data_IF_037937435859
#
_entry.id   IF_037937435859
#
_cell.length_a   1.000
_cell.length_b   1.000
_cell.length_c   1.000
_cell.angle_alpha   90.00
_cell.angle_beta   90.00
_cell.angle_gamma   90.00
#
_symmetry.space_group_name_H-M   'P 1'
#
loop_
_entity.id
_entity.type
_entity.pdbx_description
1 polymer ?
#
# COMPACT_ATOMS: atom_id res chain seq x y z
N UNK A 1 -23.77 16.95 14.88
CA UNK A 1 -22.40 17.01 14.61
C UNK A 1 -22.67 16.86 13.06
N UNK A 2 -22.26 18.27 12.27
CA UNK A 2 -22.84 18.23 10.67
C UNK A 2 -22.08 16.99 9.70
N UNK A 3 -22.45 16.79 8.65
CA UNK A 3 -21.95 15.98 7.99
C UNK A 3 -20.45 15.85 7.12
N UNK A 4 -20.33 17.34 6.96
CA UNK A 4 -19.11 18.15 6.89
C UNK A 4 -17.96 18.09 7.67
N UNK A 5 -18.19 17.98 9.29
CA UNK A 5 -17.28 17.54 9.83
C UNK A 5 -16.78 15.88 10.05
N UNK A 6 -17.49 15.18 9.61
CA UNK A 6 -17.49 13.40 9.12
C UNK A 6 -16.45 13.72 8.41
N UNK A 7 -16.32 14.31 7.10
CA UNK A 7 -15.99 14.23 6.13
C UNK A 7 -13.95 14.22 5.87
N UNK A 8 -14.11 15.24 6.78
CA UNK A 8 -12.41 15.74 7.41
C UNK A 8 -11.63 14.67 8.29
N UNK A 9 -12.54 13.79 8.93
CA UNK A 9 -11.73 12.44 9.72
C UNK A 9 -11.34 11.42 8.86
N UNK A 10 -12.01 11.61 7.53
CA UNK A 10 -11.65 10.68 6.66
C UNK A 10 -10.57 10.04 6.16
N UNK A 11 -9.75 11.08 5.83
CA UNK A 11 -8.22 10.94 5.27
C UNK A 11 -7.32 11.36 6.07
N UNK A 12 -7.01 10.98 7.57
CA UNK A 12 -5.94 11.28 8.32
C UNK A 12 -4.24 10.67 7.91
N UNK A 13 -4.73 10.27 6.64
CA UNK A 13 -3.18 9.70 5.96
C UNK A 13 -3.18 9.94 4.75
N UNK A 14 -2.36 10.31 4.35
CA UNK A 14 -2.11 11.09 2.98
C UNK A 14 -0.56 10.62 2.66
N UNK A 15 -0.66 10.49 1.19
CA UNK A 15 1.04 9.61 0.46
C UNK A 15 1.24 10.86 0.30
N UNK A 16 2.72 11.24 0.70
CA UNK A 16 3.59 12.52 0.73
C UNK A 16 4.25 12.02 -0.66
N UNK A 17 4.63 10.92 -0.51
CA UNK A 17 5.79 10.30 -1.41
C UNK A 17 5.81 8.79 -1.78
N UNK A 18 6.24 8.98 -3.33
CA UNK A 18 6.43 7.05 -3.93
C UNK A 18 7.50 6.90 -4.00
N UNK A 19 7.92 5.89 -3.64
CA UNK A 19 9.51 5.69 -2.94
C UNK A 19 10.03 4.01 -3.80
N UNK A 20 10.94 3.75 -3.90
CA UNK A 20 11.48 2.65 -4.50
C UNK A 20 11.07 1.70 -4.11
N UNK A 21 11.03 0.49 -4.70
CA UNK A 21 10.40 -0.87 -4.05
C UNK A 21 9.27 -1.16 -3.68
N UNK A 22 8.12 -0.41 -3.68
CA UNK A 22 6.85 -0.30 -3.55
C UNK A 22 6.62 -0.10 -1.77
N UNK A 23 7.81 1.41 -1.22
CA UNK A 23 7.96 1.99 -0.32
C UNK A 23 6.81 3.33 -0.52
N UNK A 24 5.84 3.62 0.30
CA UNK A 24 5.67 5.02 0.37
C UNK A 24 5.57 5.79 1.68
N UNK A 25 6.05 7.00 1.59
CA UNK A 25 6.19 8.00 2.44
C UNK A 25 4.63 8.12 2.76
N UNK A 26 4.16 8.03 4.21
CA UNK A 26 2.25 8.34 4.42
C UNK A 26 2.77 9.18 5.71
N UNK A 27 2.04 10.51 5.78
CA UNK A 27 1.90 11.61 6.22
C UNK A 27 0.82 11.18 7.63
N UNK A 28 0.58 10.90 9.04
CA UNK A 28 -0.97 11.33 9.45
C UNK A 28 -0.49 12.68 10.28
N UNK A 29 -1.17 13.37 11.10
CA UNK A 29 -1.56 14.27 11.69
C UNK A 29 -0.71 14.58 13.19
N UNK A 30 0.05 13.46 13.26
CA UNK A 30 1.19 13.10 14.25
C UNK A 30 2.79 13.08 13.74
N UNK A 31 2.82 11.92 12.51
CA UNK A 31 4.24 11.27 12.23
C UNK A 31 3.91 11.49 10.82
N UNK A 32 5.26 11.34 10.30
CA UNK A 32 5.37 10.61 8.99
C UNK A 32 6.81 9.30 9.17
N UNK A 33 5.83 8.69 7.93
CA UNK A 33 6.63 6.73 8.64
C UNK A 33 6.61 6.53 7.18
N UNK A 34 7.48 5.63 7.05
CA UNK A 34 7.26 5.25 5.37
C UNK A 34 7.23 3.62 5.99
N UNK A 35 6.16 3.21 5.02
CA UNK A 35 5.27 1.76 4.71
C UNK A 35 5.31 1.01 3.42
N UNK A 36 5.80 -0.67 3.79
CA UNK A 36 5.51 -1.14 1.89
C UNK A 36 4.26 -1.56 1.99
N UNK A 37 3.60 -1.61 0.34
CA UNK A 37 2.57 -1.66 0.10
C UNK A 37 1.97 -2.77 0.82
N UNK A 38 2.42 -4.05 0.74
CA UNK A 38 2.37 -5.24 1.26
C UNK A 38 1.71 -4.63 2.87
N UNK A 39 2.43 -3.92 3.67
CA UNK A 39 2.07 -3.78 4.97
C UNK A 39 0.63 -3.01 4.97
N UNK A 40 0.94 -1.97 3.73
CA UNK A 40 -0.62 -1.07 3.77
C UNK A 40 -1.63 -1.49 3.37
N UNK A 41 -1.43 -2.60 2.76
CA UNK A 41 -2.26 -3.83 1.90
C UNK A 41 -3.07 -4.81 2.85
N UNK A 42 -2.44 -4.87 4.06
CA UNK A 42 -2.71 -5.63 5.19
C UNK A 42 -3.23 -4.98 6.66
N UNK A 43 -2.60 -3.60 6.88
CA UNK A 43 -3.25 -3.08 7.93
C UNK A 43 -4.39 -1.88 7.56
N UNK A 44 -5.23 -2.30 7.90
CA UNK A 44 -6.69 -2.23 7.50
C UNK A 44 -6.90 -0.39 8.14
N UNK A 45 -6.39 0.00 9.14
CA UNK A 45 -6.87 1.05 9.77
C UNK A 45 -5.80 2.19 8.54
N UNK A 46 -5.14 1.91 8.34
CA UNK A 46 -3.75 2.75 7.37
C UNK A 46 -4.86 2.78 6.18
N UNK A 47 -5.23 1.41 5.53
CA UNK A 47 -5.90 1.02 4.20
C UNK A 47 -7.34 1.85 4.14
N UNK A 48 -8.28 2.33 5.10
CA UNK A 48 -9.61 2.74 5.37
C UNK A 48 -9.14 3.99 5.28
N UNK A 49 -8.01 5.08 5.84
CA UNK A 49 -8.06 6.34 5.98
C UNK A 49 -7.05 6.71 4.70
N UNK A 50 -6.90 6.22 3.68
CA UNK A 50 -6.41 6.32 2.59
C UNK A 50 -7.79 6.74 1.44
N UNK A 51 -7.10 7.93 0.13
CA UNK A 51 -8.36 8.23 -0.66
C UNK A 51 -7.77 6.61 -1.58
N UNK A 52 -9.38 6.48 -2.00
CA UNK A 52 -9.57 5.24 -3.13
C UNK A 52 -8.59 5.20 -4.32
N UNK A 53 -8.41 5.98 -4.75
CA UNK A 53 -7.14 6.22 -5.81
C UNK A 53 -6.25 5.83 -5.34
N UNK A 54 -5.55 6.24 -3.58
CA UNK A 54 -4.10 5.74 -3.51
C UNK A 54 -4.15 3.91 -3.32
N UNK A 55 -5.19 3.68 -2.58
CA UNK A 55 -5.55 2.39 -1.79
C UNK A 55 -5.27 1.40 -3.89
N UNK A 56 -6.11 1.67 -4.62
CA UNK A 56 -5.96 0.96 -6.09
C UNK A 56 -4.53 0.64 -6.68
N UNK A 57 -4.03 2.10 -6.85
CA UNK A 57 -2.49 2.21 -7.02
C UNK A 57 -1.63 1.06 -6.40
N UNK A 58 -1.62 1.36 -5.11
CA UNK A 58 -0.96 0.88 -4.05
C UNK A 58 -1.90 -0.82 -4.18
N UNK A 59 -2.24 -1.51 -4.29
CA UNK A 59 -3.05 -3.10 -4.28
C UNK A 59 -2.72 -3.38 -5.38
N UNK A 60 -2.54 -2.43 -6.78
CA UNK A 60 -2.20 -3.61 -7.96
C UNK A 60 -0.85 -3.07 -8.21
N UNK A 61 -0.08 -2.61 -7.75
CA UNK A 61 1.46 -2.26 -7.59
C UNK A 61 2.23 -3.58 -6.49
N UNK A 62 1.72 -3.71 -6.07
CA UNK A 62 1.64 -4.40 -4.75
C UNK A 62 1.72 -5.81 -5.08
N UNK A 63 0.14 -6.31 -5.87
CA UNK A 63 -0.33 -7.40 -6.22
C UNK A 63 0.63 -7.97 -7.52
N UNK A 64 1.07 -6.68 -8.38
CA UNK A 64 1.66 -7.17 -9.34
C UNK A 64 3.03 -7.57 -9.13
N UNK A 65 3.83 -7.11 -8.21
CA UNK A 65 5.07 -7.38 -7.91
C UNK A 65 5.48 -8.58 -6.87
N UNK A 66 4.21 -9.18 -6.39
CA UNK A 66 3.95 -10.42 -5.46
C UNK A 66 3.60 -11.26 -6.69
N UNK A 67 3.12 -11.39 -7.79
CA UNK A 67 2.81 -12.15 -8.83
C UNK A 67 3.80 -12.29 -9.52
N UNK A 68 4.68 -11.20 -9.76
CA UNK A 68 5.81 -11.17 -10.81
C UNK A 68 7.00 -12.36 -9.92
N UNK A 69 6.99 -11.97 -8.53
CA UNK A 69 7.93 -12.75 -7.40
C UNK A 69 7.81 -14.37 -7.12
N UNK A 70 6.16 -14.45 -7.44
CA UNK A 70 6.27 -15.69 -7.31
C UNK A 70 6.09 -16.74 -8.74
N UNK A 71 5.64 -16.15 -10.00
CA UNK A 71 6.02 -16.40 -10.94
C UNK A 71 7.75 -16.41 -11.26
N UNK A 72 8.86 -15.99 -10.63
CA UNK A 72 10.31 -16.60 -10.33
C UNK A 72 10.57 -17.26 -9.49
N UNK A 73 9.76 -17.28 -8.36
CA UNK A 73 9.71 -18.87 -7.70
C UNK A 73 9.37 -20.31 -8.28
N UNK A 74 8.28 -20.06 -8.93
CA UNK A 74 7.94 -21.07 -9.42
C UNK A 74 9.27 -21.46 -10.45
N UNK A 75 9.54 -20.79 -11.60
CA UNK A 75 10.84 -21.13 -12.77
C UNK A 75 11.89 -21.82 -11.88
N UNK A 76 12.22 -20.81 -10.63
CA UNK A 76 13.04 -21.52 -10.20
C UNK A 76 13.43 -22.66 -9.55
N UNK A 77 12.55 -22.80 -8.69
CA UNK A 77 11.97 -24.60 -8.08
C UNK A 77 12.19 -25.65 -9.46
N UNK A 78 11.17 -25.25 -10.82
CA UNK A 78 11.13 -25.90 -11.79
C UNK A 78 12.39 -25.99 -12.50
N UNK A 79 13.37 -25.60 -12.69
CA UNK A 79 14.93 -25.51 -12.86
C UNK A 79 15.93 -26.39 -11.90
N UNK A 80 15.42 -26.33 -10.61
CA UNK A 80 16.13 -26.83 -9.77
C UNK A 80 15.85 -28.46 -9.81
N UNK A 81 14.72 -29.18 -10.38
CA UNK A 81 14.63 -29.83 -10.73
C UNK A 81 14.62 -31.21 -11.72
N UNK A 82 15.61 -30.23 -12.69
CA UNK A 82 15.82 -31.18 -14.11
C UNK A 82 17.78 -31.22 -13.82
#
# INVERSE_FOLDING_TARGET
>A
MNEYDIKKEVNAYKIKEILRNNFYKISNNATEEIYSGDYICKNIDIFNHLSVSDICKIAYITGFNKGRRISIEINQLLDGLK
#
